data_IF_185263262160
#
_entry.id   IF_185263262160
#
_cell.length_a   1.000
_cell.length_b   1.000
_cell.length_c   1.000
_cell.angle_alpha   90.00
_cell.angle_beta   90.00
_cell.angle_gamma   90.00
#
_symmetry.space_group_name_H-M   'P 1'
#
loop_
_entity.id
_entity.type
_entity.pdbx_description
1 polymer ?
#
# COMPACT_ATOMS: atom_id res chain seq x y z
N UNK A 1 9.31 10.86 8.31
CA UNK A 1 7.92 10.96 7.38
C UNK A 1 7.81 9.43 7.37
N UNK A 2 8.19 8.24 7.13
CA UNK A 2 7.70 6.74 6.94
C UNK A 2 7.58 6.44 8.38
N UNK A 3 7.88 7.02 9.54
CA UNK A 3 7.83 6.65 11.24
C UNK A 3 6.49 7.17 11.64
N UNK A 4 5.60 8.38 10.42
CA UNK A 4 4.37 8.89 10.78
C UNK A 4 3.29 7.96 10.61
N UNK A 5 3.37 6.75 9.49
CA UNK A 5 2.80 5.75 9.64
C UNK A 5 2.77 4.36 10.46
N UNK A 6 4.32 4.03 9.89
CA UNK A 6 4.84 2.64 10.45
C UNK A 6 4.31 2.15 11.81
N UNK A 7 4.58 3.70 12.92
CA UNK A 7 4.26 3.46 14.60
C UNK A 7 2.56 3.09 14.48
N UNK A 8 1.74 3.84 14.21
CA UNK A 8 0.47 3.59 14.18
C UNK A 8 0.32 1.79 13.46
N UNK A 9 0.63 2.14 11.98
CA UNK A 9 0.18 0.63 11.65
C UNK A 9 0.86 -0.16 12.26
N UNK A 10 2.27 -0.52 13.20
CA UNK A 10 2.35 -1.58 14.32
C UNK A 10 1.03 -1.73 15.18
N UNK A 11 0.65 -0.67 15.36
CA UNK A 11 -0.15 -0.94 17.05
C UNK A 11 -1.10 -1.03 16.51
N UNK A 12 -1.94 -0.51 15.26
CA UNK A 12 -3.88 -1.22 15.00
C UNK A 12 -3.09 -2.54 14.51
N UNK A 13 -1.98 -3.35 13.94
CA UNK A 13 -1.31 -4.89 13.35
C UNK A 13 -2.07 -5.36 14.89
N UNK A 14 -0.81 -5.14 16.10
CA UNK A 14 -1.16 -5.65 16.88
C UNK A 14 -2.32 -5.74 18.11
N UNK A 15 -3.05 -4.87 18.17
CA UNK A 15 -4.32 -4.84 18.86
C UNK A 15 -5.56 -5.41 18.27
N UNK A 16 -5.58 -5.18 16.56
CA UNK A 16 -6.67 -5.69 16.26
C UNK A 16 -6.64 -6.19 14.66
N UNK A 17 -5.44 -6.45 14.46
CA UNK A 17 -4.76 -7.24 13.39
C UNK A 17 -5.34 -6.96 12.05
N UNK A 18 -5.53 -5.58 11.83
CA UNK A 18 -5.70 -4.63 11.17
C UNK A 18 -4.81 -4.11 10.13
N UNK A 19 -5.11 -3.96 8.68
CA UNK A 19 -3.65 -3.88 7.77
C UNK A 19 -3.58 -2.47 7.57
N UNK A 20 -3.12 -1.75 7.64
CA UNK A 20 -2.41 -0.28 6.90
C UNK A 20 -2.14 -0.48 5.60
N UNK A 21 -2.33 0.34 4.37
CA UNK A 21 -2.16 0.63 3.33
C UNK A 21 -1.55 2.17 2.77
N UNK A 22 -0.55 1.43 2.20
CA UNK A 22 0.50 2.56 2.00
C UNK A 22 0.66 2.91 0.41
N UNK A 23 -0.47 4.25 -0.25
CA UNK A 23 -0.40 4.27 -1.90
C UNK A 23 1.21 5.52 -1.87
N UNK A 24 1.79 4.70 -2.42
CA UNK A 24 3.37 5.70 -3.31
C UNK A 24 3.74 5.72 -4.82
N UNK A 25 3.82 6.50 -5.21
CA UNK A 25 4.38 6.66 -6.93
C UNK A 25 5.36 5.98 -7.26
N UNK A 26 6.49 6.11 -6.58
CA UNK A 26 7.81 5.11 -7.19
C UNK A 26 7.97 3.91 -6.12
N UNK A 27 8.09 2.57 -7.14
CA UNK A 27 8.35 1.49 -6.72
C UNK A 27 9.75 1.36 -6.28
N UNK A 28 10.99 2.22 -6.85
CA UNK A 28 12.48 2.15 -6.35
C UNK A 28 12.34 2.78 -4.77
N UNK A 29 10.98 3.77 -4.61
CA UNK A 29 10.78 4.25 -3.09
C UNK A 29 10.42 3.11 -2.58
N UNK A 30 9.21 2.70 -2.84
CA UNK A 30 8.67 1.29 -1.86
C UNK A 30 9.58 0.86 -1.40
N UNK A 31 10.53 0.38 -2.60
CA UNK A 31 11.79 -0.97 -2.00
C UNK A 31 12.55 -0.42 -1.58
N UNK A 32 12.84 0.84 -1.44
CA UNK A 32 14.00 0.83 -0.35
C UNK A 32 13.61 1.32 0.73
N UNK A 33 12.08 1.74 1.04
CA UNK A 33 11.68 1.76 2.47
C UNK A 33 11.68 0.50 2.98
N UNK A 34 10.60 -0.61 2.34
CA UNK A 34 10.82 -2.16 2.59
C UNK A 34 12.25 -2.25 3.38
N UNK A 35 13.31 -2.62 2.47
CA UNK A 35 14.36 -2.88 2.65
C UNK A 35 14.85 -2.01 4.03
N UNK A 36 14.67 -0.84 4.52
CA UNK A 36 14.98 0.02 5.55
C UNK A 36 13.54 -0.33 7.33
N UNK A 37 12.85 -1.20 6.40
CA UNK A 37 11.88 -1.66 7.41
C UNK A 37 12.67 -2.46 8.58
N UNK A 38 11.88 -2.51 10.00
CA UNK A 38 12.68 -3.14 11.10
C UNK A 38 11.78 -4.88 10.92
N UNK A 39 12.78 -5.84 11.14
CA UNK A 39 12.31 -7.45 10.95
C UNK A 39 11.38 -7.93 11.03
N UNK A 40 10.86 -6.58 12.60
CA UNK A 40 9.48 -7.52 12.92
C UNK A 40 8.19 -6.55 12.18
N UNK A 41 8.49 -5.93 11.04
CA UNK A 41 7.67 -5.39 10.35
C UNK A 41 7.63 -6.22 9.16
N UNK A 42 6.52 -7.25 9.02
CA UNK A 42 6.12 -7.50 7.49
C UNK A 42 5.18 -6.18 6.66
N UNK A 43 5.78 -6.55 5.56
CA UNK A 43 5.63 -5.45 4.41
C UNK A 43 5.73 -6.17 3.09
N UNK A 44 4.61 -5.89 2.50
CA UNK A 44 4.49 -6.32 1.11
C UNK A 44 3.96 -4.99 0.45
N UNK A 45 4.18 -5.73 -1.67
CA UNK A 45 4.20 -4.73 -2.12
C UNK A 45 3.18 -4.81 -3.49
N UNK A 46 2.33 -4.09 -4.11
CA UNK A 46 1.53 -4.37 -5.14
C UNK A 46 1.47 -3.28 -6.08
N UNK A 47 2.26 -3.60 -7.28
CA UNK A 47 2.40 -2.71 -8.15
C UNK A 47 2.05 -3.45 -9.80
N UNK A 48 2.24 -3.12 -10.74
CA UNK A 48 1.62 -3.71 -12.11
C UNK A 48 2.68 -4.55 -12.85
N UNK A 49 4.08 -4.34 -12.52
CA UNK A 49 5.25 -4.88 -12.83
C UNK A 49 5.48 -6.28 -12.33
N UNK A 50 4.37 -6.84 -11.08
CA UNK A 50 4.56 -8.21 -10.61
C UNK A 50 3.63 -8.98 -11.78
N UNK A 51 4.33 -10.17 -11.63
CA UNK A 51 3.73 -11.29 -12.68
C UNK A 51 2.47 -11.98 -11.33
N UNK A 52 1.63 -12.93 -12.14
CA UNK A 52 0.19 -12.59 -11.47
C UNK A 52 0.62 -13.60 -10.64
N UNK A 53 1.68 -14.78 -10.00
CA UNK A 53 1.09 -15.29 -9.58
C UNK A 53 1.91 -14.92 -8.30
N UNK A 54 2.95 -13.90 -8.49
CA UNK A 54 3.22 -13.03 -7.42
C UNK A 54 2.39 -12.20 -6.48
N UNK A 55 1.38 -11.60 -7.20
CA UNK A 55 0.29 -11.45 -7.11
C UNK A 55 -0.66 -11.76 -6.06
N UNK A 56 -0.90 -12.68 -6.86
CA UNK A 56 -2.22 -13.81 -6.38
C UNK A 56 -1.11 -14.31 -4.79
N UNK A 57 0.11 -14.75 -4.76
CA UNK A 57 0.36 -15.23 -3.25
C UNK A 57 0.50 -13.64 -2.28
N UNK A 58 0.91 -12.84 -2.64
CA UNK A 58 0.75 -11.59 -1.98
C UNK A 58 -0.74 -11.23 -1.32
N UNK A 59 -1.86 -11.48 -2.46
CA UNK A 59 -3.30 -11.08 -1.79
C UNK A 59 -3.81 -12.32 -1.23
N UNK A 60 -3.30 -13.46 -1.41
CA UNK A 60 -3.46 -14.72 -0.41
C UNK A 60 -2.78 -14.29 0.71
N UNK A 61 -1.62 -14.19 1.20
CA UNK A 61 -1.02 -13.62 2.48
C UNK A 61 -1.42 -12.36 2.95
N UNK A 62 -1.56 -11.62 2.54
CA UNK A 62 -2.55 -10.25 3.00
C UNK A 62 -4.02 -10.86 3.46
N UNK A 63 -4.59 -11.56 3.04
CA UNK A 63 -5.91 -12.42 3.63
C UNK A 63 -6.07 -13.27 4.70
N UNK A 64 -4.39 -13.48 4.99
CA UNK A 64 -4.30 -14.67 5.87
C UNK A 64 -3.41 -13.68 7.08
N UNK A 65 -3.68 -12.33 7.22
CA UNK A 65 -3.14 -11.28 7.92
C UNK A 65 -1.29 -11.49 8.22
N UNK A 66 -0.62 -12.26 6.93
CA UNK A 66 0.74 -12.01 7.39
C UNK A 66 1.50 -10.33 7.15
N UNK A 67 0.98 -9.65 6.84
CA UNK A 67 1.71 -8.38 6.66
C UNK A 67 0.87 -7.42 6.98
N UNK A 68 1.40 -6.38 8.06
CA UNK A 68 1.02 -5.10 8.65
C UNK A 68 0.90 -4.11 7.91
N UNK A 69 1.67 -3.85 6.54
CA UNK A 69 1.87 -2.92 5.82
C UNK A 69 1.88 -3.38 4.30
N UNK A 70 1.10 -3.07 3.46
CA UNK A 70 0.63 -2.98 2.15
C UNK A 70 0.83 -2.32 1.14
N UNK A 71 2.12 -2.08 0.91
CA UNK A 71 2.54 -1.18 -0.18
C UNK A 71 1.87 -0.87 -1.44
N UNK A 72 1.01 -0.18 -2.27
CA UNK A 72 0.50 -0.23 -3.49
C UNK A 72 0.69 1.03 -4.02
N UNK A 73 0.89 0.82 -5.65
CA UNK A 73 0.99 1.99 -6.67
C UNK A 73 0.09 2.36 -7.18
N UNK A 74 -0.66 3.60 -7.65
CA UNK A 74 -1.89 3.97 -7.79
C UNK A 74 -2.50 2.93 -8.72
N UNK A 75 -1.09 2.80 -10.26
CA UNK A 75 -1.57 2.00 -10.88
C UNK A 75 -1.96 0.23 -10.94
N UNK A 76 -1.66 -0.12 -9.85
CA UNK A 76 -2.59 -1.56 -9.47
C UNK A 76 -3.57 -1.69 -8.54
N UNK A 77 -4.17 -0.64 -7.97
CA UNK A 77 -5.48 -0.18 -7.75
C UNK A 77 -6.65 -0.69 -8.84
N UNK A 78 -6.11 0.37 -10.18
CA UNK A 78 -6.74 0.59 -11.00
C UNK A 78 -6.78 -1.34 -11.72
N UNK A 79 -5.63 -1.64 -11.99
CA UNK A 79 -5.31 -2.77 -12.51
C UNK A 79 -6.09 -4.26 -11.53
N UNK A 80 -6.17 -3.67 -10.23
CA UNK A 80 -6.63 -5.09 -9.47
C UNK A 80 -8.65 -4.67 -9.48
N UNK A 81 -8.96 -4.31 -10.21
CA UNK A 81 -10.64 -3.87 -10.11
C UNK A 81 -11.33 -3.57 -8.62
N UNK A 82 -12.93 -3.28 -8.81
CA UNK A 82 -13.11 -2.99 -7.74
C UNK A 82 -13.14 -4.06 -6.53
N UNK A 83 -12.68 -5.09 -6.44
CA UNK A 83 -13.16 -6.22 -5.52
C UNK A 83 -11.61 -6.94 -5.31
N UNK A 84 -10.38 -5.89 -5.24
CA UNK A 84 -9.30 -6.44 -4.75
C UNK A 84 -9.41 -6.04 -3.39
N UNK A 85 -9.95 -5.39 -2.54
CA UNK A 85 -10.42 -6.10 -0.62
C UNK A 85 -10.79 -6.48 -1.08
N UNK A 86 -12.20 -7.12 -1.23
CA UNK A 86 -12.78 -7.68 -0.34
C UNK A 86 -12.34 -9.20 0.49
N UNK A 87 -11.32 -9.57 0.10
CA UNK A 87 -10.88 -10.86 0.74
C UNK A 87 -9.92 -10.03 1.50
N UNK A 88 -9.24 -8.75 2.09
CA UNK A 88 -8.38 -7.49 2.68
C UNK A 88 -8.83 -8.26 4.34
N UNK A 89 -7.93 -8.11 5.09
CA UNK A 89 -8.46 -7.93 6.69
C UNK A 89 -8.70 -6.62 6.56
N UNK A 90 -9.43 -5.92 7.65
CA UNK A 90 -9.70 -4.40 8.46
C UNK A 90 -8.93 -3.59 7.46
N UNK A 91 -8.82 -2.93 7.01
CA UNK A 91 -8.13 -1.53 7.03
C UNK A 91 -8.16 -0.89 7.65
N UNK A 92 -6.99 -0.49 8.79
CA UNK A 92 -7.08 0.49 10.06
C UNK A 92 -6.85 1.83 9.55
N UNK A 93 -6.09 2.11 8.29
CA UNK A 93 -6.42 3.68 7.45
C UNK A 93 -5.55 3.23 6.03
N UNK A 94 -5.41 4.37 5.40
CA UNK A 94 -4.46 4.50 4.22
C UNK A 94 -3.81 5.94 4.08
N UNK A 95 -2.10 5.67 4.37
CA UNK A 95 -1.61 6.98 4.37
C UNK A 95 -1.31 6.74 2.75
N UNK A 96 -1.36 8.26 2.17
CA UNK A 96 -1.43 8.84 0.32
C UNK A 96 0.47 9.39 0.59
N UNK A 97 1.55 8.96 0.50
CA UNK A 97 2.63 9.04 0.23
C UNK A 97 2.88 9.97 -0.61
N UNK A 98 3.75 11.29 -0.71
CA UNK A 98 3.87 11.97 -2.21
C UNK A 98 2.40 12.29 -2.12
N UNK A 99 1.65 12.98 -1.68
CA UNK A 99 0.26 13.61 -1.70
C UNK A 99 0.20 14.62 -3.21
N UNK A 100 1.14 15.62 -3.30
CA UNK A 100 1.88 16.93 -4.07
C UNK A 100 1.27 16.12 -5.62
N UNK A 101 1.97 14.74 -5.62
CA UNK A 101 1.11 13.94 -7.37
C UNK A 101 -0.45 14.00 -7.40
N UNK A 102 -0.96 14.31 -6.25
CA UNK A 102 -2.43 14.36 -6.85
C UNK A 102 -2.79 16.12 -7.31
N UNK A 103 -1.69 17.29 -7.41
CA UNK A 103 -2.11 18.63 -7.53
C UNK A 103 -1.85 18.87 -9.32
N UNK A 104 -2.72 18.83 -9.89
CA UNK A 104 -2.25 19.25 -11.57
C UNK A 104 -1.30 20.68 -11.56
N UNK A 105 -0.69 21.39 -10.23
CA UNK A 105 -0.24 22.12 -10.39
C UNK A 105 1.68 21.92 -10.01
N UNK A 106 1.41 20.83 -9.80
CA UNK A 106 2.91 20.13 -8.87
C UNK A 106 3.49 19.66 -10.55
N UNK A 107 4.90 20.09 -10.38
CA UNK A 107 5.79 19.55 -11.49
C UNK A 107 6.06 17.29 -11.75
N UNK A 108 5.15 17.24 -10.40
CA UNK A 108 5.07 15.64 -10.64
C UNK A 108 3.72 15.21 -10.51
N UNK A 109 2.55 16.02 -11.16
CA UNK A 109 1.57 15.22 -11.19
C UNK A 109 1.24 14.03 -12.12
N UNK A 110 0.55 12.99 -11.39
CA UNK A 110 0.19 11.40 -11.48
C UNK A 110 -1.56 11.72 -11.36
N UNK A 111 -2.04 11.55 -12.76
CA UNK A 111 -3.53 10.84 -13.30
C UNK A 111 -3.80 9.64 -12.35
N UNK A 112 -3.15 8.82 -11.99
CA UNK A 112 -3.44 7.77 -11.55
C UNK A 112 -3.85 7.51 -9.79
N UNK A 113 -3.19 8.68 -8.93
CA UNK A 113 -3.28 8.95 -7.69
C UNK A 113 -5.08 9.55 -8.05
N UNK A 114 -5.64 10.19 -8.81
CA UNK A 114 -7.06 10.35 -8.72
C UNK A 114 -7.74 9.08 -8.62
N UNK A 115 -7.71 8.10 -9.00
CA UNK A 115 -7.96 6.63 -9.10
C UNK A 115 -8.40 6.43 -7.69
N UNK A 116 -7.28 6.75 -7.27
CA UNK A 116 -7.43 6.64 -5.56
C UNK A 116 -8.49 7.42 -4.60
N UNK A 117 -8.78 8.57 -4.70
CA UNK A 117 -9.90 9.38 -4.35
C UNK A 117 -11.49 8.52 -4.94
N UNK A 118 -11.72 7.72 -5.33
CA UNK A 118 -12.82 7.34 -5.92
C UNK A 118 -12.49 6.13 -4.99
N UNK A 119 -11.83 5.65 -4.19
CA UNK A 119 -11.73 4.01 -3.84
C UNK A 119 -12.04 3.89 -2.43
N UNK A 120 -11.74 5.67 -1.68
CA UNK A 120 -11.40 5.66 -0.55
C UNK A 120 -13.31 6.79 -0.07
#
# INVERSE_FOLDING_TARGET
KSICYQIPSLIYYRRFKALTLVISPLISLIQDQIKSLPHFIKAATLHSSLGKEKRDNIIYRVSQRDFSILYVAPEALIYGGPNLFDNFPPISFVCIDEIHCLSSWSHNFRPAYLSVTNLL
#
